data_IF_278489649439
#
_entry.id   IF_278489649439
#
_cell.length_a   1.000
_cell.length_b   1.000
_cell.length_c   1.000
_cell.angle_alpha   90.00
_cell.angle_beta   90.00
_cell.angle_gamma   90.00
#
_symmetry.space_group_name_H-M   'P 1'
#
loop_
_entity.id
_entity.type
_entity.pdbx_description
1 polymer ?
#
# COMPACT_ATOMS: atom_id res chain seq x y z
N UNK A 1 2.59 -14.96 -1.17
CA UNK A 1 1.91 -13.80 -0.24
C UNK A 1 3.19 -13.57 0.77
N UNK A 2 3.73 -11.85 0.01
CA UNK A 2 4.87 -11.61 0.90
C UNK A 2 3.25 -10.38 1.63
N UNK A 3 3.57 -10.52 2.64
CA UNK A 3 2.53 -9.89 3.44
C UNK A 3 3.50 -8.42 4.37
N UNK A 4 4.67 -8.33 4.10
CA UNK A 4 5.76 -7.48 4.01
C UNK A 4 5.39 -6.41 2.77
N UNK A 5 4.66 -5.64 2.88
CA UNK A 5 4.50 -4.20 2.08
C UNK A 5 5.20 -3.04 3.21
N UNK A 6 6.36 -3.39 3.18
CA UNK A 6 7.01 -2.42 4.01
C UNK A 6 7.80 -1.18 3.17
N UNK A 7 7.57 0.12 3.38
CA UNK A 7 7.97 1.10 2.54
C UNK A 7 8.86 1.95 3.62
N UNK A 8 10.05 1.74 2.98
CA UNK A 8 11.14 2.99 4.04
C UNK A 8 10.40 4.26 3.52
N UNK A 9 10.27 4.83 4.54
CA UNK A 9 9.99 6.52 5.10
C UNK A 9 10.72 7.54 5.50
N UNK A 10 11.02 8.51 4.03
CA UNK A 10 11.15 9.56 4.53
C UNK A 10 10.15 10.66 5.27
N UNK A 11 11.04 10.99 6.21
CA UNK A 11 10.19 11.94 7.18
C UNK A 11 9.14 11.30 7.75
N UNK A 12 9.39 10.27 8.42
CA UNK A 12 8.52 9.06 9.37
C UNK A 12 8.70 9.06 10.47
N UNK A 13 8.16 8.73 11.64
CA UNK A 13 8.54 8.45 12.85
C UNK A 13 9.56 7.54 13.13
N UNK A 14 9.22 6.11 12.54
CA UNK A 14 9.83 4.68 12.33
C UNK A 14 10.78 4.30 11.32
N UNK A 15 11.88 3.89 10.87
CA UNK A 15 12.32 3.39 10.15
C UNK A 15 12.09 3.02 8.74
N UNK A 16 11.04 2.25 9.27
CA UNK A 16 10.15 1.40 8.13
C UNK A 16 8.66 1.86 8.48
N UNK A 17 7.57 2.09 7.78
CA UNK A 17 6.18 1.85 7.59
C UNK A 17 6.06 0.72 6.74
N UNK A 18 5.31 -0.26 8.15
CA UNK A 18 4.72 -1.23 7.97
C UNK A 18 3.65 -1.32 7.35
N UNK A 19 2.53 -1.60 6.47
CA UNK A 19 1.44 -2.11 6.28
C UNK A 19 0.37 -1.99 7.69
N UNK A 20 -0.76 -1.28 8.11
CA UNK A 20 -1.48 -1.61 8.72
C UNK A 20 -2.93 -2.00 8.05
N UNK A 21 -3.31 -3.76 8.28
CA UNK A 21 -3.69 -5.08 7.58
C UNK A 21 -4.56 -4.99 8.38
N UNK A 22 -6.05 -4.22 7.75
CA UNK A 22 -7.48 -5.23 8.33
C UNK A 22 -8.25 -5.86 7.54
N UNK A 23 -8.63 -7.04 7.85
CA UNK A 23 -9.11 -8.27 6.76
C UNK A 23 -10.69 -8.63 7.22
N UNK A 24 -11.34 -8.64 5.67
CA UNK A 24 -12.21 -9.76 5.17
C UNK A 24 -11.77 -10.66 4.06
N UNK A 25 -11.95 -11.80 4.60
CA UNK A 25 -11.28 -13.25 3.46
C UNK A 25 -10.63 -12.48 1.52
N UNK A 26 -11.07 -11.22 1.65
CA UNK A 26 -11.19 -11.35 -0.14
C UNK A 26 -10.16 -9.84 -0.60
N UNK A 27 -10.68 -8.88 0.62
CA UNK A 27 -10.15 -7.67 0.44
C UNK A 27 -8.73 -7.17 1.55
N UNK A 28 -8.17 -6.49 0.75
CA UNK A 28 -6.71 -6.40 1.90
C UNK A 28 -6.63 -4.75 2.30
N UNK A 29 -6.73 -4.16 2.68
CA UNK A 29 -7.40 -2.19 3.41
C UNK A 29 -5.45 -2.25 4.18
N UNK A 30 -5.07 -1.59 3.42
CA UNK A 30 -4.09 -1.24 3.52
C UNK A 30 -3.99 0.77 4.09
N UNK A 31 -4.48 1.06 5.65
CA UNK A 31 -4.83 2.29 5.61
C UNK A 31 -3.43 3.16 5.55
N UNK A 32 -2.11 2.69 6.11
CA UNK A 32 -1.21 3.81 6.39
C UNK A 32 -1.16 4.09 4.72
N UNK A 33 -0.16 3.04 4.04
CA UNK A 33 -0.12 3.50 2.45
C UNK A 33 -1.66 4.07 1.54
N UNK A 34 -2.74 3.49 2.34
CA UNK A 34 -3.78 3.92 1.74
C UNK A 34 -4.56 3.58 0.33
N UNK A 35 -4.01 2.15 0.10
CA UNK A 35 -4.13 1.43 -0.70
C UNK A 35 -5.56 0.26 -0.30
N UNK A 36 -6.44 -0.25 -1.44
CA UNK A 36 -6.90 -1.22 -1.32
C UNK A 36 -6.57 -2.18 -2.42
N UNK A 37 -6.21 -3.55 -1.54
CA UNK A 37 -6.22 -4.78 -2.90
C UNK A 37 -7.61 -5.72 -2.89
N UNK A 38 -7.48 -6.37 -3.73
CA UNK A 38 -8.38 -7.53 -3.92
C UNK A 38 -7.77 -8.56 -4.66
N UNK A 39 -8.06 -9.87 -4.00
CA UNK A 39 -7.67 -10.79 -4.58
C UNK A 39 -8.85 -11.67 -4.71
N UNK A 40 -7.88 -12.66 -6.28
CA UNK A 40 -9.47 -13.34 -6.41
C UNK A 40 -8.52 -14.69 -6.01
N UNK A 41 -9.43 -15.71 -5.48
CA UNK A 41 -8.77 -16.47 -4.69
C UNK A 41 -9.64 -17.99 -5.73
N UNK A 42 -8.75 -17.87 -6.55
CA UNK A 42 -8.79 -19.41 -7.84
C UNK A 42 -7.96 -20.81 -6.88
N UNK A 43 -6.94 -20.52 -6.43
CA UNK A 43 -6.40 -21.44 -5.72
C UNK A 43 -5.63 -20.90 -4.46
N UNK A 44 -6.45 -21.72 -3.08
CA UNK A 44 -6.18 -21.11 -1.96
C UNK A 44 -4.58 -20.94 -1.14
N UNK A 45 -3.57 -21.55 -1.86
CA UNK A 45 -1.97 -21.26 -2.35
C UNK A 45 -1.53 -20.86 -2.67
N UNK A 46 -2.09 -20.45 -3.71
CA UNK A 46 -1.93 -18.87 -4.20
C UNK A 46 -2.80 -17.73 -4.75
N UNK A 47 -3.07 -16.92 -4.00
CA UNK A 47 -4.26 -15.68 -4.12
C UNK A 47 -3.89 -15.12 -5.14
N UNK A 48 -4.31 -14.33 -5.89
CA UNK A 48 -3.88 -13.35 -7.17
C UNK A 48 -4.17 -12.53 -7.21
N UNK A 49 -3.24 -11.06 -7.36
CA UNK A 49 -3.42 -9.69 -7.05
C UNK A 49 -3.94 -9.43 -8.04
N UNK A 50 -5.44 -9.05 -8.13
CA UNK A 50 -6.57 -8.65 -9.00
C UNK A 50 -6.94 -7.37 -9.70
N UNK A 51 -6.83 -6.29 -8.31
CA UNK A 51 -7.18 -5.04 -8.50
C UNK A 51 -6.44 -4.52 -6.99
N UNK A 52 -5.73 -2.74 -7.35
CA UNK A 52 -5.31 -2.45 -6.30
C UNK A 52 -5.84 -0.77 -6.68
N UNK A 53 -6.63 -0.51 -5.90
CA UNK A 53 -7.16 1.25 -5.77
C UNK A 53 -6.51 1.75 -4.62
N UNK A 54 -5.59 2.82 -5.19
CA UNK A 54 -5.29 4.04 -4.08
C UNK A 54 -6.48 4.79 -3.62
N UNK A 55 -6.85 5.07 -2.25
CA UNK A 55 -8.03 5.77 -1.91
C UNK A 55 -7.54 7.13 -1.00
N UNK A 56 -6.31 6.89 -0.64
CA UNK A 56 -5.41 7.95 -0.02
C UNK A 56 -3.75 7.98 0.72
N UNK A 57 -4.17 7.82 1.42
CA UNK A 57 -2.91 7.73 2.84
C UNK A 57 -1.87 8.74 2.35
N UNK A 58 -0.82 8.21 3.68
CA UNK A 58 0.27 9.32 3.90
C UNK A 58 1.09 9.44 2.75
N UNK A 59 1.55 8.35 1.59
CA UNK A 59 2.31 8.57 0.57
C UNK A 59 1.71 9.38 -0.90
N UNK A 60 0.57 10.08 -0.69
CA UNK A 60 0.01 10.24 -1.67
C UNK A 60 0.85 11.70 -2.04
N UNK A 61 0.54 12.11 -3.41
CA UNK A 61 1.24 13.44 -4.33
C UNK A 61 1.16 14.30 -3.63
N UNK A 62 1.85 15.55 -2.87
CA UNK A 62 1.75 16.55 -2.34
C UNK A 62 1.52 16.09 -0.86
N UNK A 63 1.94 15.02 -0.41
CA UNK A 63 2.35 14.42 1.32
C UNK A 63 3.64 14.84 1.64
N UNK A 64 3.67 15.02 2.46
CA UNK A 64 4.73 15.25 2.97
C UNK A 64 5.61 14.14 3.37
N UNK A 65 5.22 12.97 2.93
CA UNK A 65 5.68 11.39 3.15
C UNK A 65 6.32 10.92 2.13
N UNK A 66 7.49 10.57 1.77
CA UNK A 66 7.48 9.72 0.78
C UNK A 66 8.24 8.45 0.84
N UNK A 67 7.62 7.91 -0.33
CA UNK A 67 8.49 6.18 0.24
C UNK A 67 9.42 5.79 -1.25
N UNK A 68 10.50 5.57 -0.42
CA UNK A 68 11.56 4.82 -0.96
C UNK A 68 11.59 3.37 -1.28
N UNK A 69 12.13 2.81 -2.62
CA UNK A 69 12.11 1.66 -2.75
C UNK A 69 13.11 1.11 -2.39
N UNK A 70 13.37 0.08 -2.77
CA UNK A 70 14.32 -1.06 -2.36
C UNK A 70 15.75 -0.71 -2.93
N UNK A 71 15.63 -0.27 -4.75
CA UNK A 71 16.53 0.18 -5.58
C UNK A 71 16.75 1.93 -5.04
N UNK A 72 16.40 2.73 -3.88
CA UNK A 72 16.57 3.98 -3.47
C UNK A 72 15.64 4.81 -3.93
N UNK A 73 15.22 4.92 -4.89
CA UNK A 73 13.96 5.57 -5.85
C UNK A 73 12.62 5.96 -4.72
N UNK A 74 12.64 7.38 -4.86
CA UNK A 74 11.31 8.13 -4.41
C UNK A 74 10.26 7.96 -4.63
N UNK A 75 9.68 8.02 -4.87
CA UNK A 75 8.03 7.98 -5.02
C UNK A 75 6.71 8.39 -4.85
N UNK A 76 5.98 8.98 -5.00
CA UNK A 76 4.63 9.32 -4.18
C UNK A 76 3.13 8.72 -5.07
N UNK A 77 2.57 8.46 -4.92
CA UNK A 77 0.91 8.36 -5.84
C UNK A 77 -0.08 8.91 -5.85
N UNK A 78 -0.82 8.70 -6.60
CA UNK A 78 -1.69 9.42 -7.89
C UNK A 78 -3.10 8.67 -7.39
N UNK A 79 -3.64 9.62 -6.05
CA UNK A 79 -5.11 9.03 -6.11
C UNK A 79 -6.03 9.62 -6.41
N UNK A 80 -6.61 9.15 -7.31
CA UNK A 80 -8.14 9.68 -7.99
C UNK A 80 -9.24 10.13 -7.43
N UNK A 81 -8.94 11.57 -7.48
CA UNK A 81 -10.36 12.03 -7.17
C UNK A 81 -11.59 12.01 -7.21
N UNK A 82 -12.72 11.19 -6.89
CA UNK A 82 -13.91 10.54 -6.76
C UNK A 82 -14.51 12.12 -6.43
N UNK A 83 -15.39 12.85 -7.40
CA UNK A 83 -15.99 14.04 -8.01
C UNK A 83 -17.56 13.45 -7.51
#
# INVERSE_FOLDING_TARGET
>A
CNISDTFEGSNWILPNMAGLITDFLIYFSNWLHGDVRQYIIEDPSKPGLTGQLWVGGLIEKGSQIVAVSEDGVEFQFDVPEVK
#
